data_IF_152353891941
#
_entry.id   IF_152353891941
#
_cell.length_a   1.000
_cell.length_b   1.000
_cell.length_c   1.000
_cell.angle_alpha   90.00
_cell.angle_beta   90.00
_cell.angle_gamma   90.00
#
_symmetry.space_group_name_H-M   'P 1'
#
loop_
_entity.id
_entity.type
_entity.pdbx_description
1 polymer ?
#
# COMPACT_ATOMS: atom_id res chain seq x y z
N UNK A 1 26.72 -5.44 -3.19
CA UNK A 1 27.03 -4.87 -1.75
C UNK A 1 25.85 -4.33 -1.76
N UNK A 2 25.19 -5.04 -0.71
CA UNK A 2 23.78 -4.17 -0.71
C UNK A 2 23.85 -3.63 1.24
N UNK A 3 24.07 -2.62 1.36
CA UNK A 3 24.09 -2.06 2.60
C UNK A 3 23.21 -1.98 2.90
N UNK A 4 22.52 -2.67 4.48
CA UNK A 4 21.53 -2.33 5.67
C UNK A 4 21.57 -1.27 6.26
N UNK A 5 20.51 -0.11 5.68
CA UNK A 5 20.57 1.51 6.14
C UNK A 5 19.72 0.80 7.32
N UNK A 6 20.16 0.47 8.85
CA UNK A 6 19.60 0.93 9.34
C UNK A 6 19.36 2.39 9.92
N UNK A 7 18.48 2.76 9.50
CA UNK A 7 17.69 4.40 10.17
C UNK A 7 17.10 4.19 11.22
N UNK A 8 17.77 4.65 12.63
CA UNK A 8 17.31 4.46 13.28
C UNK A 8 16.26 5.72 13.70
N UNK A 9 14.98 5.22 14.54
CA UNK A 9 14.10 6.29 14.55
C UNK A 9 14.10 7.57 15.52
N UNK A 10 15.51 7.14 15.98
CA UNK A 10 15.78 8.33 16.84
C UNK A 10 15.94 9.92 16.75
N UNK A 11 16.38 10.60 15.10
CA UNK A 11 16.14 11.52 14.79
C UNK A 11 15.24 12.69 14.10
N UNK A 12 14.23 11.95 14.19
CA UNK A 12 13.04 12.71 13.60
C UNK A 12 11.46 13.31 14.50
N UNK A 13 12.18 14.09 15.54
CA UNK A 13 11.17 14.53 16.67
C UNK A 13 11.47 15.78 16.71
N UNK A 14 10.76 16.52 15.67
CA UNK A 14 10.71 18.16 15.97
C UNK A 14 9.14 18.58 15.98
N UNK A 15 8.79 18.65 17.81
CA UNK A 15 7.49 19.20 17.77
C UNK A 15 7.09 20.42 17.41
N UNK A 16 6.10 20.68 16.56
CA UNK A 16 4.78 21.75 16.56
C UNK A 16 4.14 21.62 17.80
N UNK A 17 3.87 22.53 18.72
CA UNK A 17 2.69 22.58 19.77
C UNK A 17 1.83 23.44 18.71
N UNK A 18 0.62 22.92 19.02
CA UNK A 18 -0.92 24.46 18.87
C UNK A 18 -1.90 23.98 19.18
N UNK A 19 -2.11 24.91 20.15
CA UNK A 19 -3.31 25.21 21.11
C UNK A 19 -4.52 24.00 20.95
N UNK A 20 -5.24 23.40 22.16
CA UNK A 20 -6.49 23.02 21.54
C UNK A 20 -7.46 24.25 22.84
N UNK A 21 -8.64 24.60 21.95
CA UNK A 21 -9.88 25.12 22.53
C UNK A 21 -10.78 23.77 22.23
N UNK A 22 -11.88 23.55 23.24
CA UNK A 22 -12.44 22.87 23.71
C UNK A 22 -14.05 23.21 23.20
N UNK A 23 -15.33 22.87 22.68
CA UNK A 23 -16.73 23.22 22.80
C UNK A 23 -17.59 22.02 23.37
N UNK A 24 -18.27 22.75 24.04
CA UNK A 24 -19.68 22.22 25.32
C UNK A 24 -20.45 21.09 24.94
N UNK A 25 -21.01 20.64 25.55
CA UNK A 25 -22.11 19.65 26.19
C UNK A 25 -23.13 20.02 25.50
N UNK A 26 -24.03 18.86 24.51
CA UNK A 26 -25.52 19.18 24.20
C UNK A 26 -26.15 18.03 24.21
N UNK A 27 -26.62 17.54 25.43
CA UNK A 27 -27.66 16.40 25.63
C UNK A 27 -28.97 16.52 24.67
N UNK A 28 -29.64 15.55 23.86
CA UNK A 28 -30.82 15.03 23.38
C UNK A 28 -31.41 14.12 23.53
N UNK A 29 -32.51 13.63 24.09
CA UNK A 29 -32.95 12.57 24.77
C UNK A 29 -33.73 11.25 24.24
N UNK A 30 -34.00 9.92 24.56
CA UNK A 30 -34.81 8.89 23.92
C UNK A 30 -36.17 9.36 23.79
N UNK A 31 -36.47 8.50 23.15
CA UNK A 31 -38.26 8.18 22.84
C UNK A 31 -38.47 7.21 21.63
N UNK A 32 -38.84 6.38 21.17
CA UNK A 32 -39.73 5.23 21.74
C UNK A 32 -40.09 4.18 20.65
N UNK A 33 -40.39 3.25 21.21
CA UNK A 33 -40.82 1.99 20.64
C UNK A 33 -42.38 1.71 19.69
N UNK A 34 -42.06 0.69 18.55
CA UNK A 34 -43.62 0.31 18.85
C UNK A 34 -43.01 -1.06 17.41
N UNK A 35 -43.61 -1.48 18.12
CA UNK A 35 -44.56 -3.31 17.54
C UNK A 35 -44.52 -3.40 16.11
N UNK A 36 -44.70 -4.85 16.15
CA UNK A 36 -44.61 -5.64 14.70
C UNK A 36 -46.03 -5.86 14.82
N UNK A 37 -46.38 -6.64 13.42
CA UNK A 37 -47.06 -8.30 13.54
C UNK A 37 -46.90 -8.52 12.35
N UNK A 38 -47.01 -9.98 12.29
CA UNK A 38 -46.96 -11.18 11.83
C UNK A 38 -48.56 -11.52 11.02
N UNK A 39 -47.75 -11.86 9.57
CA UNK A 39 -48.49 -12.53 8.83
C UNK A 39 -48.23 -13.80 8.22
N UNK A 40 -48.75 -14.89 7.91
CA UNK A 40 -48.77 -16.09 7.45
C UNK A 40 -48.79 -16.51 6.49
N UNK A 41 -47.78 -17.33 5.64
CA UNK A 41 -47.74 -18.25 4.61
C UNK A 41 -48.92 -18.82 3.92
N UNK A 42 -48.85 -18.96 2.53
CA UNK A 42 -49.22 -20.28 2.22
C UNK A 42 -48.05 -20.93 1.44
N UNK A 43 -48.28 -22.64 1.22
CA UNK A 43 -47.10 -23.33 0.74
C UNK A 43 -47.96 -23.80 -0.88
N UNK A 44 -47.19 -24.30 -1.64
CA UNK A 44 -47.18 -25.40 -2.76
C UNK A 44 -47.12 -24.77 -3.97
N UNK A 45 -46.86 -25.36 -5.31
CA UNK A 45 -46.25 -26.84 -5.25
C UNK A 45 -44.78 -26.64 -6.57
N UNK A 46 -44.01 -27.84 -6.00
CA UNK A 46 -43.16 -28.55 -7.23
C UNK A 46 -43.43 -27.83 -8.96
N UNK A 47 -42.19 -27.83 -8.63
CA UNK A 47 -41.71 -28.15 -10.94
C UNK A 47 -40.26 -28.10 -11.07
N UNK A 48 -40.03 -29.09 -11.51
CA UNK A 48 -38.56 -29.08 -12.21
C UNK A 48 -37.57 -28.78 -12.25
N UNK A 49 -36.05 -30.06 -12.20
CA UNK A 49 -35.12 -29.66 -13.03
C UNK A 49 -35.02 -30.09 -13.89
N UNK A 50 -34.48 -28.72 -14.64
CA UNK A 50 -33.57 -28.98 -15.97
C UNK A 50 -32.93 -27.95 -16.37
N UNK A 51 -33.40 -26.43 -15.85
CA UNK A 51 -32.75 -25.21 -16.35
C UNK A 51 -31.36 -24.87 -15.48
N UNK A 52 -31.34 -25.25 -14.53
CA UNK A 52 -29.57 -24.92 -14.04
C UNK A 52 -28.68 -24.85 -14.32
N UNK A 53 -28.33 -26.18 -15.08
CA UNK A 53 -26.82 -25.89 -15.68
C UNK A 53 -26.36 -25.14 -16.83
N UNK A 54 -27.49 -25.29 -17.50
CA UNK A 54 -26.75 -23.55 -18.63
C UNK A 54 -26.86 -22.41 -18.39
N UNK A 55 -27.18 -22.00 -16.89
CA UNK A 55 -27.01 -20.62 -16.47
C UNK A 55 -25.56 -20.95 -15.71
N UNK A 56 -25.21 -22.16 -15.32
CA UNK A 56 -23.95 -21.83 -14.91
C UNK A 56 -22.66 -22.01 -15.53
N UNK A 57 -23.12 -22.47 -16.60
CA UNK A 57 -21.69 -21.80 -18.07
C UNK A 57 -21.97 -20.89 -18.27
N UNK A 58 -22.57 -20.14 -18.74
CA UNK A 58 -23.21 -19.01 -19.16
C UNK A 58 -22.15 -18.15 -17.74
N UNK A 59 -22.31 -18.42 -16.93
CA UNK A 59 -21.68 -17.56 -15.85
C UNK A 59 -20.02 -17.83 -15.67
N UNK A 60 -19.72 -18.85 -15.93
CA UNK A 60 -18.28 -19.11 -15.88
C UNK A 60 -17.49 -18.57 -17.43
N UNK A 61 -18.57 -18.39 -18.37
CA UNK A 61 -17.93 -17.85 -19.73
C UNK A 61 -17.90 -16.14 -19.17
N UNK A 62 -18.47 -15.81 -18.48
CA UNK A 62 -18.70 -14.39 -18.65
C UNK A 62 -17.56 -13.42 -17.54
N UNK A 63 -17.04 -14.17 -16.85
CA UNK A 63 -15.56 -13.91 -16.20
C UNK A 63 -14.20 -14.32 -16.68
N UNK A 64 -14.39 -15.05 -17.78
CA UNK A 64 -12.59 -14.55 -18.39
C UNK A 64 -12.82 -13.37 -19.38
N UNK A 65 -12.84 -11.92 -18.89
CA UNK A 65 -11.90 -11.20 -19.63
C UNK A 65 -10.98 -11.61 -19.45
N UNK A 66 -9.75 -11.75 -20.79
CA UNK A 66 -8.60 -11.79 -20.17
C UNK A 66 -8.16 -10.69 -20.05
N UNK A 67 -7.90 -10.07 -18.62
CA UNK A 67 -6.99 -9.01 -18.54
C UNK A 67 -5.69 -9.17 -18.91
N UNK A 68 -5.45 -8.75 -19.94
CA UNK A 68 -3.73 -8.40 -20.56
C UNK A 68 -3.43 -7.80 -19.67
N UNK A 69 -2.38 -7.96 -18.40
CA UNK A 69 -1.76 -6.66 -17.98
C UNK A 69 -0.84 -5.79 -18.14
N UNK A 70 -0.75 -4.74 -17.98
CA UNK A 70 -0.34 -3.42 -18.26
C UNK A 70 0.98 -3.87 -18.75
N UNK A 71 1.94 -2.97 -20.02
CA UNK A 71 3.34 -3.68 -19.95
C UNK A 71 3.72 -3.03 -19.24
N UNK A 72 5.39 -3.13 -19.29
CA UNK A 72 6.48 -2.74 -18.77
C UNK A 72 6.52 -0.91 -19.10
N UNK A 73 6.52 -0.05 -17.92
CA UNK A 73 6.49 1.25 -17.71
C UNK A 73 7.85 1.24 -18.88
N UNK A 74 7.57 2.33 -19.66
CA UNK A 74 9.14 2.75 -20.01
C UNK A 74 9.75 3.15 -19.43
N UNK A 75 9.53 4.12 -17.96
CA UNK A 75 10.16 4.66 -17.47
C UNK A 75 10.89 3.77 -15.98
N UNK A 76 10.90 2.40 -15.98
CA UNK A 76 10.89 1.05 -15.17
C UNK A 76 12.89 1.15 -14.94
N UNK A 77 13.05 0.93 -16.27
CA UNK A 77 14.44 0.44 -16.19
C UNK A 77 15.66 1.92 -15.71
N UNK A 78 15.08 2.94 -16.29
CA UNK A 78 16.20 4.59 -15.53
C UNK A 78 15.26 4.35 -14.27
N UNK A 79 14.21 4.30 -14.25
CA UNK A 79 14.35 4.70 -12.61
C UNK A 79 14.66 3.69 -11.70
N UNK A 80 14.66 2.23 -11.56
CA UNK A 80 15.35 1.27 -10.93
C UNK A 80 17.17 1.72 -10.61
N UNK A 81 17.45 1.72 -12.28
CA UNK A 81 18.95 2.56 -12.54
C UNK A 81 19.48 3.44 -11.56
N UNK A 82 18.35 4.56 -11.51
CA UNK A 82 19.08 5.58 -10.28
C UNK A 82 18.52 5.44 -8.68
N UNK A 83 17.82 4.71 -8.64
CA UNK A 83 17.53 4.46 -7.11
C UNK A 83 18.46 3.55 -6.70
N UNK A 84 18.88 2.73 -7.52
CA UNK A 84 20.02 2.11 -7.16
C UNK A 84 21.43 2.30 -6.96
N UNK A 85 21.47 4.00 -6.82
CA UNK A 85 22.38 4.59 -6.81
C UNK A 85 22.33 5.31 -5.73
N UNK A 86 21.33 5.39 -5.15
CA UNK A 86 21.18 5.94 -3.55
C UNK A 86 21.81 5.17 -2.47
N UNK A 87 22.23 5.42 -1.74
CA UNK A 87 22.75 5.26 -0.62
C UNK A 87 21.86 4.67 0.68
N UNK A 88 20.40 5.44 0.56
CA UNK A 88 19.25 4.91 1.14
C UNK A 88 18.16 5.29 0.43
N UNK A 89 17.51 4.31 -0.47
CA UNK A 89 16.18 4.55 -1.52
C UNK A 89 15.00 5.29 -0.65
N UNK A 90 15.41 6.63 0.18
CA UNK A 90 14.31 7.28 0.51
C UNK A 90 13.40 8.42 -0.73
N UNK A 91 12.36 8.55 -0.26
CA UNK A 91 11.65 9.17 -0.26
C UNK A 91 10.27 10.04 -0.29
N UNK A 92 9.96 11.50 -0.77
CA UNK A 92 9.18 12.08 -0.03
C UNK A 92 7.52 11.45 -0.49
N UNK A 93 6.41 10.81 0.28
CA UNK A 93 5.46 10.61 0.07
C UNK A 93 4.72 11.67 0.68
N UNK A 94 3.71 12.33 -0.65
CA UNK A 94 2.50 13.03 -0.52
C UNK A 94 1.41 12.44 -0.60
N UNK A 95 0.16 12.99 0.47
CA UNK A 95 -1.12 12.47 0.64
C UNK A 95 -1.76 13.52 1.00
N UNK A 96 -3.54 13.11 0.99
CA UNK A 96 -4.33 14.34 1.13
C UNK A 96 -4.99 13.77 2.56
N UNK A 97 -4.88 14.65 3.59
CA UNK A 97 -5.79 14.90 4.39
C UNK A 97 -6.69 15.45 4.57
N UNK A 98 -7.86 14.54 5.17
CA UNK A 98 -9.05 15.20 5.24
C UNK A 98 -9.48 15.49 6.73
N UNK A 99 -10.42 16.66 6.89
CA UNK A 99 -10.56 17.16 7.76
C UNK A 99 -11.90 17.46 7.75
N UNK A 100 -13.26 16.94 8.31
CA UNK A 100 -14.60 17.62 7.52
C UNK A 100 -13.98 17.74 5.98
N UNK A 101 -14.95 18.96 6.13
CA UNK A 101 -14.69 20.09 4.31
C UNK A 101 -13.56 20.18 4.53
N UNK A 102 -12.81 20.10 4.93
CA UNK A 102 -11.10 20.79 4.74
C UNK A 102 -10.00 19.17 4.06
N UNK A 103 -9.70 19.63 2.73
CA UNK A 103 -8.05 18.70 2.35
C UNK A 103 -7.34 19.65 2.52
N UNK A 104 -5.84 18.80 3.19
CA UNK A 104 -4.83 19.44 2.95
C UNK A 104 -3.56 18.55 2.63
N UNK A 105 -2.65 19.10 1.93
CA UNK A 105 -1.56 18.16 1.52
C UNK A 105 -0.87 17.78 3.11
N UNK A 106 -0.23 16.45 3.14
CA UNK A 106 0.51 15.63 3.88
C UNK A 106 1.76 15.17 3.35
N UNK A 107 3.27 15.11 4.00
CA UNK A 107 4.24 14.55 2.88
C UNK A 107 5.03 14.51 4.07
N UNK A 108 6.19 13.60 3.73
CA UNK A 108 6.91 12.30 5.06
C UNK A 108 7.71 11.78 4.39
N UNK A 109 8.88 11.38 4.77
CA UNK A 109 9.84 10.76 4.73
C UNK A 109 9.49 9.44 4.60
N UNK A 110 9.43 8.37 3.65
CA UNK A 110 9.22 6.83 3.57
C UNK A 110 10.48 6.07 3.14
N UNK A 111 10.70 4.84 3.70
CA UNK A 111 11.60 3.81 2.79
C UNK A 111 10.67 3.57 1.53
N UNK A 112 11.85 2.96 0.04
CA UNK A 112 11.25 2.59 -0.89
C UNK A 112 11.67 1.51 -0.43
N UNK A 113 11.18 -0.10 -0.28
CA UNK A 113 11.12 -1.38 -0.26
C UNK A 113 11.37 -2.48 -1.53
N UNK A 114 11.28 -1.42 -2.45
CA UNK A 114 11.04 -2.50 -3.81
C UNK A 114 10.37 -2.45 -4.34
N UNK A 115 9.65 -3.28 -5.98
CA UNK A 115 8.63 -3.37 -6.46
C UNK A 115 8.20 -4.16 -6.26
N UNK A 116 6.49 -4.71 -6.05
CA UNK A 116 5.89 -5.80 -5.49
C UNK A 116 5.74 -6.70 -6.01
N UNK A 117 5.97 -7.89 -5.86
CA UNK A 117 6.22 -8.98 -6.42
C UNK A 117 8.02 -9.46 -6.62
N UNK A 118 9.09 -8.28 -6.14
CA UNK A 118 10.12 -8.38 -6.53
C UNK A 118 11.14 -7.54 -5.46
N UNK A 119 10.58 -8.14 -4.11
CA UNK A 119 11.47 -7.74 -3.00
C UNK A 119 12.43 -7.53 -2.92
N UNK A 120 13.58 -6.80 -2.94
CA UNK A 120 15.27 -7.49 -2.53
C UNK A 120 15.10 -8.10 -1.43
N UNK A 121 15.59 -9.23 -1.75
CA UNK A 121 15.61 -10.28 -0.23
C UNK A 121 16.48 -9.64 0.68
N UNK A 122 16.55 -9.26 1.90
CA UNK A 122 17.32 -9.17 3.20
C UNK A 122 17.88 -10.77 3.08
N UNK A 123 19.35 -10.93 3.01
CA UNK A 123 20.29 -12.71 3.54
C UNK A 123 19.40 -12.85 4.78
N UNK A 124 18.91 -12.05 5.83
CA UNK A 124 18.37 -12.74 6.99
C UNK A 124 17.51 -12.65 7.32
N UNK A 125 16.80 -12.44 5.66
CA UNK A 125 14.91 -12.98 6.45
C UNK A 125 15.05 -14.31 6.29
N UNK A 126 14.04 -14.41 7.15
CA UNK A 126 13.79 -16.20 7.29
C UNK A 126 12.50 -16.87 6.80
N UNK A 127 11.88 -15.64 5.95
CA UNK A 127 10.39 -15.99 5.88
C UNK A 127 10.23 -16.83 4.32
N UNK A 128 9.00 -17.41 4.16
CA UNK A 128 9.25 -17.86 3.29
C UNK A 128 8.82 -17.39 2.03
N UNK A 129 9.47 -16.99 0.95
CA UNK A 129 9.60 -16.03 -0.47
C UNK A 129 8.74 -17.13 -1.60
N UNK A 130 8.06 -16.15 -2.51
CA UNK A 130 7.25 -16.22 -3.45
C UNK A 130 8.29 -16.87 -4.65
N UNK A 131 8.20 -17.62 -5.10
CA UNK A 131 8.68 -17.77 -6.53
C UNK A 131 8.91 -16.48 -7.42
N UNK A 132 10.17 -16.59 -7.97
CA UNK A 132 10.49 -14.90 -8.38
C UNK A 132 9.36 -14.83 -10.02
N UNK A 133 7.89 -15.41 -9.39
CA UNK A 133 6.60 -15.22 -11.20
C UNK A 133 6.69 -14.52 -11.60
N UNK A 134 6.48 -13.45 -11.02
CA UNK A 134 5.89 -11.94 -11.34
C UNK A 134 6.99 -10.64 -11.51
N UNK A 135 6.92 -9.46 -12.18
CA UNK A 135 7.23 -8.80 -11.99
C UNK A 135 6.44 -7.35 -12.01
N UNK A 136 6.59 -6.46 -11.22
CA UNK A 136 5.85 -4.98 -11.86
C UNK A 136 6.11 -3.90 -11.68
N UNK A 137 5.66 -2.84 -11.88
CA UNK A 137 6.23 -1.32 -11.54
C UNK A 137 5.15 -0.63 -10.63
N UNK A 138 5.09 -1.14 -9.72
CA UNK A 138 4.88 -1.02 -8.27
C UNK A 138 5.32 -0.62 -7.23
N UNK A 139 5.48 0.57 -6.70
CA UNK A 139 6.45 0.84 -5.45
C UNK A 139 5.83 0.10 -4.28
N UNK A 140 6.41 -0.15 -3.30
CA UNK A 140 6.59 -0.74 -2.24
C UNK A 140 6.83 -0.02 -1.07
N UNK A 141 6.33 0.08 0.64
CA UNK A 141 6.31 0.47 1.43
C UNK A 141 6.44 0.06 2.26
N UNK A 142 6.19 0.01 3.72
CA UNK A 142 5.66 -0.61 4.86
C UNK A 142 5.46 0.65 5.91
N UNK A 143 4.53 -0.04 6.43
CA UNK A 143 3.92 1.28 7.80
C UNK A 143 3.04 0.61 9.01
N UNK A 144 3.00 1.45 9.69
CA UNK A 144 2.22 0.70 10.83
C UNK A 144 0.53 1.56 10.47
N UNK A 145 -0.13 0.50 10.84
CA UNK A 145 -1.66 0.31 10.50
C UNK A 145 -2.54 1.76 11.25
N UNK A 146 -1.63 2.05 12.54
CA UNK A 146 -1.94 2.65 13.63
C UNK A 146 -1.48 4.46 12.99
N UNK A 147 -0.80 4.50 11.60
CA UNK A 147 0.10 6.22 11.56
C UNK A 147 -1.04 6.94 10.88
N UNK A 148 -1.16 8.52 11.08
CA UNK A 148 -2.11 8.80 10.31
C UNK A 148 -2.07 9.20 8.85
N UNK A 149 -1.11 8.47 8.59
CA UNK A 149 -1.15 8.42 6.97
C UNK A 149 -1.72 7.28 6.48
N UNK A 150 -2.43 6.10 7.15
CA UNK A 150 -3.26 5.46 6.82
C UNK A 150 -4.38 5.64 6.14
N UNK A 151 -5.19 6.45 6.94
CA UNK A 151 -6.75 7.08 7.07
C UNK A 151 -6.29 7.86 4.98
N UNK A 152 -5.07 8.49 5.16
CA UNK A 152 -4.97 9.07 4.19
C UNK A 152 -5.16 8.89 2.53
N UNK A 153 -4.63 7.18 2.90
CA UNK A 153 -4.69 6.39 1.69
C UNK A 153 -5.85 6.07 1.03
N UNK A 154 -7.04 6.30 1.83
CA UNK A 154 -8.34 5.94 1.08
C UNK A 154 -8.87 7.42 0.23
N UNK A 155 -9.98 6.83 -0.34
CA UNK A 155 -10.60 8.20 -1.62
C UNK A 155 -10.74 9.13 -0.91
N UNK A 156 -11.44 9.16 0.59
CA UNK A 156 -12.42 9.72 0.99
C UNK A 156 -11.88 10.03 3.01
N UNK A 157 -10.79 9.67 2.60
CA UNK A 157 -9.86 9.80 4.43
C UNK A 157 -10.72 8.95 5.56
N UNK A 158 -11.39 8.16 5.27
CA UNK A 158 -11.90 7.12 6.08
C UNK A 158 -11.17 6.23 6.70
N UNK A 159 -11.00 5.64 7.36
CA UNK A 159 -10.01 4.47 8.25
C UNK A 159 -10.03 3.29 7.45
N UNK A 160 -8.80 2.83 7.35
CA UNK A 160 -8.81 1.65 6.61
C UNK A 160 -8.39 0.59 7.49
N UNK A 161 -9.22 -0.83 8.25
CA UNK A 161 -8.79 -1.53 8.86
C UNK A 161 -7.91 -2.55 9.09
N UNK A 162 -8.25 -2.38 7.84
CA UNK A 162 -8.05 -3.90 7.02
C UNK A 162 -7.26 -3.60 5.20
N UNK A 163 -7.14 -4.38 4.61
CA UNK A 163 -6.36 -4.40 3.35
C UNK A 163 -7.57 -3.38 2.37
N UNK A 164 -7.11 -2.25 1.78
CA UNK A 164 -7.91 -1.29 1.07
C UNK A 164 -7.11 -0.12 0.67
N UNK A 165 -7.52 1.29 0.45
CA UNK A 165 -7.61 2.34 -0.03
C UNK A 165 -7.50 2.73 -1.35
N UNK A 166 -6.76 3.45 -1.90
CA UNK A 166 -6.83 3.78 -3.52
C UNK A 166 -6.90 5.09 -3.25
N UNK A 167 -6.82 5.73 -2.38
CA UNK A 167 -6.31 7.43 -1.98
C UNK A 167 -5.50 7.49 -3.47
N UNK A 168 -5.45 9.24 -4.01
CA UNK A 168 -4.21 9.61 -4.24
C UNK A 168 -2.71 9.92 -3.51
N UNK A 169 -1.80 9.99 -4.43
CA UNK A 169 -0.35 9.93 -3.69
C UNK A 169 0.29 10.55 -5.00
N UNK A 170 1.70 11.22 -4.56
CA UNK A 170 2.75 11.31 -4.87
C UNK A 170 3.83 11.37 -4.63
N UNK A 171 4.81 9.97 -5.33
CA UNK A 171 6.15 10.26 -4.20
C UNK A 171 7.08 10.79 -5.24
N UNK A 172 8.14 11.56 -4.57
CA UNK A 172 8.93 12.52 -5.09
C UNK A 172 10.36 11.52 -4.20
N UNK A 173 11.31 11.22 -5.44
CA UNK A 173 12.56 10.86 -5.35
C UNK A 173 13.70 12.15 -5.62
N UNK A 174 14.51 12.24 -5.22
CA UNK A 174 15.58 13.33 -5.49
C UNK A 174 17.44 12.15 -5.64
N UNK A 175 17.06 11.83 -6.43
CA UNK A 175 18.80 11.01 -6.90
C UNK A 175 19.71 11.99 -7.48
N UNK A 176 20.74 12.47 -6.08
CA UNK A 176 21.75 13.32 -6.48
C UNK A 176 22.91 12.58 -7.48
N UNK A 177 23.04 11.22 -7.03
CA UNK A 177 24.26 11.27 -7.88
C UNK A 177 23.82 11.16 -9.69
N UNK A 178 22.81 10.72 -10.08
CA UNK A 178 22.13 11.28 -11.31
C UNK A 178 21.52 12.42 -11.37
N UNK A 179 21.78 13.45 -10.46
CA UNK A 179 20.72 15.07 -10.63
C UNK A 179 19.45 14.83 -11.29
N UNK A 180 18.59 13.78 -10.48
CA UNK A 180 17.08 13.69 -11.72
C UNK A 180 16.32 13.63 -10.15
N UNK A 181 15.26 13.77 -10.85
CA UNK A 181 13.91 13.92 -9.96
C UNK A 181 13.37 13.57 -10.05
N UNK A 182 12.82 12.23 -9.73
CA UNK A 182 11.74 11.51 -9.91
C UNK A 182 10.26 12.06 -9.63
N UNK A 183 8.42 12.20 -10.24
CA UNK A 183 7.66 12.48 -9.41
C UNK A 183 6.97 11.46 -9.54
N UNK A 184 5.92 10.44 -8.81
CA UNK A 184 5.34 9.32 -9.43
C UNK A 184 3.88 9.56 -8.71
N UNK A 185 2.79 9.79 -9.60
CA UNK A 185 1.54 10.29 -8.84
C UNK A 185 1.02 9.12 -9.57
N UNK A 186 -0.10 8.67 -8.48
CA UNK A 186 -1.13 7.48 -8.60
C UNK A 186 -1.70 7.58 -7.11
N UNK A 187 -2.27 6.10 -7.56
CA UNK A 187 -3.05 5.84 -5.98
C UNK A 187 -2.08 4.41 -4.97
N UNK A 188 -2.71 4.62 -4.07
CA UNK A 188 -1.74 3.85 -3.07
C UNK A 188 -3.11 2.86 -1.94
N UNK A 189 -2.64 1.82 -2.39
CA UNK A 189 -3.47 0.35 -1.54
C UNK A 189 -2.70 0.24 -0.46
N UNK A 190 -3.22 -0.54 0.67
CA UNK A 190 -2.87 -1.04 1.96
C UNK A 190 -3.19 -2.41 1.99
N UNK A 191 -1.91 -3.28 2.47
CA UNK A 191 -2.50 -4.51 2.26
C UNK A 191 -1.78 -5.10 3.91
N UNK A 192 -2.79 -5.90 4.26
CA UNK A 192 -2.85 -6.46 5.43
C UNK A 192 -2.66 -8.01 5.98
N UNK A 193 -3.22 -8.96 6.69
CA UNK A 193 -2.68 -9.92 6.99
C UNK A 193 -4.64 -11.13 6.30
N UNK A 194 -5.40 -9.51 6.19
CA UNK A 194 -6.63 -10.36 5.39
C UNK A 194 -6.40 -10.15 3.78
N UNK A 195 -5.45 -9.68 3.42
CA UNK A 195 -5.76 -9.63 1.99
C UNK A 195 -5.68 -10.75 1.18
N UNK A 196 -5.65 -11.91 1.91
CA UNK A 196 -6.27 -13.52 0.87
C UNK A 196 -7.67 -13.84 1.16
N UNK A 197 -9.02 -12.87 1.84
CA UNK A 197 -10.13 -12.88 2.13
C UNK A 197 -10.95 -12.45 0.92
N UNK A 198 -12.16 -12.60 0.85
CA UNK A 198 -12.64 -12.55 -0.39
C UNK A 198 -13.09 -10.90 -0.14
N UNK A 199 -13.30 -9.99 0.85
CA UNK A 199 -13.33 -8.52 1.07
C UNK A 199 -12.29 -8.10 0.55
N UNK A 200 -10.61 -8.59 0.19
CA UNK A 200 -9.85 -7.81 -0.08
C UNK A 200 -9.90 -7.58 -1.49
N UNK A 201 -10.62 -8.52 -2.35
CA UNK A 201 -10.45 -8.97 -3.79
C UNK A 201 -10.03 -7.62 -4.77
N UNK A 202 -11.13 -6.75 -4.20
CA UNK A 202 -11.30 -5.36 -4.98
C UNK A 202 -9.37 -5.21 -5.08
N UNK A 203 -8.84 -4.97 -4.58
CA UNK A 203 -7.33 -4.49 -3.74
C UNK A 203 -6.48 -5.82 -4.71
N UNK A 204 -6.64 -6.65 -4.80
CA UNK A 204 -5.82 -7.50 -5.30
C UNK A 204 -6.04 -7.78 -7.01
N UNK A 205 -6.97 -7.65 -7.26
CA UNK A 205 -7.76 -7.26 -8.85
C UNK A 205 -6.87 -5.89 -9.77
N UNK A 206 -7.07 -4.74 -8.81
CA UNK A 206 -6.21 -3.45 -9.06
C UNK A 206 -4.68 -3.71 -9.19
N UNK A 207 -4.00 -4.38 -8.60
CA UNK A 207 -2.89 -4.79 -8.38
C UNK A 207 -2.24 -5.55 -9.58
N UNK A 208 -3.29 -6.71 -9.41
CA UNK A 208 -2.98 -7.69 -10.42
C UNK A 208 -2.91 -7.24 -12.04
N UNK A 209 -3.43 -6.21 -12.61
CA UNK A 209 -3.02 -5.65 -13.47
C UNK A 209 -2.28 -4.94 -13.52
N UNK A 210 -1.39 -4.76 -13.45
CA UNK A 210 0.30 -4.14 -13.39
C UNK A 210 1.58 -5.58 -12.59
N UNK A 211 0.55 -6.94 -12.70
CA UNK A 211 1.80 -8.10 -12.55
C UNK A 211 2.25 -8.61 -13.65
N UNK A 212 3.30 -8.87 -14.45
CA UNK A 212 3.23 -9.80 -15.56
C UNK A 212 3.99 -10.71 -15.41
N UNK A 213 4.02 -11.92 -15.96
CA UNK A 213 4.29 -12.72 -15.83
C UNK A 213 6.23 -13.08 -16.23
N UNK A 214 6.89 -13.63 -15.36
CA UNK A 214 8.45 -13.19 -16.34
C UNK A 214 8.66 -14.20 -17.29
N UNK A 215 8.85 -15.06 -17.05
CA UNK A 215 8.63 -16.63 -18.01
C UNK A 215 7.58 -17.43 -17.22
N UNK A 216 7.30 -18.36 -18.63
CA UNK A 216 6.31 -19.65 -18.54
C UNK A 216 6.87 -20.57 -17.63
N UNK A 217 8.20 -20.72 -17.22
CA UNK A 217 9.00 -22.28 -16.82
C UNK A 217 8.43 -22.04 -15.14
N UNK A 218 8.16 -21.16 -14.51
CA UNK A 218 8.20 -21.45 -12.86
C UNK A 218 6.48 -21.96 -12.61
N UNK A 219 6.67 -23.26 -12.51
CA UNK A 219 5.28 -24.18 -11.71
C UNK A 219 4.96 -24.23 -10.21
N UNK A 220 5.61 -23.16 -9.78
CA UNK A 220 5.38 -22.47 -8.13
C UNK A 220 3.76 -21.61 -8.47
N UNK A 221 3.27 -21.84 -7.13
CA UNK A 221 2.34 -20.93 -6.88
C UNK A 221 2.51 -19.68 -6.23
N UNK A 222 2.51 -18.57 -6.39
CA UNK A 222 2.60 -17.54 -6.46
C UNK A 222 1.32 -16.77 -5.08
N UNK A 223 1.54 -16.55 -3.39
CA UNK A 223 0.84 -16.20 -2.79
C UNK A 223 0.62 -14.76 -2.30
N UNK A 224 -0.21 -14.02 -2.16
CA UNK A 224 -0.55 -12.72 -1.46
C UNK A 224 0.24 -12.93 0.24
N UNK A 225 -0.27 -13.70 0.72
CA UNK A 225 -0.29 -13.77 2.54
C UNK A 225 1.12 -13.61 2.75
N UNK A 226 1.95 -14.70 1.62
CA UNK A 226 3.48 -14.93 1.32
C UNK A 226 4.46 -13.83 1.46
N UNK A 227 3.56 -12.99 0.19
CA UNK A 227 4.54 -11.66 -0.20
C UNK A 227 4.76 -10.42 1.05
N UNK A 228 3.48 -10.49 1.62
CA UNK A 228 3.25 -10.09 3.29
C UNK A 228 4.75 -10.03 3.99
N UNK A 229 4.54 -11.47 4.09
CA UNK A 229 5.19 -12.24 5.54
C UNK A 229 6.75 -12.07 4.99
N UNK A 230 7.19 -12.12 3.69
CA UNK A 230 8.35 -11.81 3.31
C UNK A 230 8.76 -10.50 3.25
N UNK A 231 7.90 -9.34 3.31
CA UNK A 231 8.52 -7.94 3.48
C UNK A 231 8.42 -7.71 4.90
N UNK A 232 7.45 -8.46 5.85
CA UNK A 232 8.00 -7.92 7.47
C UNK A 232 9.31 -9.16 7.39
N UNK A 233 9.46 -9.88 6.99
CA UNK A 233 10.81 -11.19 7.02
C UNK A 233 11.92 -10.03 6.65
N UNK A 234 11.90 -8.87 6.06
CA UNK A 234 13.17 -8.59 5.35
C UNK A 234 13.37 -7.51 6.22
N UNK A 235 12.07 -7.10 7.26
CA UNK A 235 12.70 -6.58 8.08
C UNK A 235 13.40 -6.46 9.59
N UNK A 236 14.54 -5.66 9.91
CA UNK A 236 15.20 -6.26 10.80
C UNK A 236 14.41 -6.42 12.25
N UNK A 237 14.88 -7.29 13.28
CA UNK A 237 14.53 -7.42 14.63
C UNK A 237 14.13 -6.12 14.97
N UNK A 238 14.71 -5.34 15.24
CA UNK A 238 14.30 -3.79 15.51
C UNK A 238 13.39 -3.46 15.27
N UNK A 239 13.36 -3.25 13.65
CA UNK A 239 12.37 -2.72 12.94
C UNK A 239 11.00 -3.36 13.11
N UNK A 240 10.80 -4.62 13.40
CA UNK A 240 9.83 -5.65 13.01
C UNK A 240 9.06 -5.10 14.79
N UNK A 241 10.25 -5.00 16.04
CA UNK A 241 9.67 -4.58 17.09
C UNK A 241 9.24 -3.11 17.37
N UNK A 242 9.15 -2.24 16.35
CA UNK A 242 8.74 -1.04 16.15
C UNK A 242 7.03 -0.92 16.49
N UNK A 243 6.69 -2.37 15.50
CA UNK A 243 4.96 -2.31 15.05
C UNK A 243 4.45 -2.84 16.63
N UNK A 244 5.45 -2.84 18.03
CA UNK A 244 4.97 -2.88 19.29
C UNK A 244 5.19 -1.95 19.83
N UNK A 245 5.42 -0.70 19.51
CA UNK A 245 5.56 0.34 20.12
C UNK A 245 4.16 1.05 20.72
N UNK A 246 4.00 2.07 21.71
CA UNK A 246 3.10 2.52 21.62
C UNK A 246 2.18 3.21 20.50
N UNK A 247 0.79 3.32 19.53
CA UNK A 247 0.58 3.74 18.89
C UNK A 247 0.94 5.04 18.57
N UNK A 248 1.21 5.70 17.52
CA UNK A 248 2.14 6.66 16.58
C UNK A 248 0.89 8.26 16.92
N UNK A 249 1.38 8.98 17.79
CA UNK A 249 0.90 10.32 17.71
C UNK A 249 -0.13 10.28 19.05
N UNK A 250 -0.17 9.78 19.94
CA UNK A 250 -0.50 9.24 21.18
C UNK A 250 0.58 10.15 22.45
N UNK A 251 -0.06 10.83 23.62
CA UNK A 251 0.42 11.44 24.42
C UNK A 251 1.47 10.35 25.13
N UNK A 252 2.57 10.93 25.38
CA UNK A 252 3.98 10.23 26.20
C UNK A 252 3.19 10.01 27.43
N UNK A 253 2.80 10.95 28.25
CA UNK A 253 2.67 10.81 29.73
C UNK A 253 1.44 9.83 30.25
N UNK A 254 1.13 9.01 28.95
CA UNK A 254 0.12 7.76 29.48
C UNK A 254 0.76 6.39 29.07
N UNK A 255 0.89 5.29 29.87
CA UNK A 255 1.45 4.42 30.12
C UNK A 255 0.74 3.38 29.27
N UNK A 256 1.85 3.12 28.34
CA UNK A 256 1.89 2.03 27.17
C UNK A 256 1.13 0.37 27.59
N UNK A 257 -0.14 0.27 26.03
CA UNK A 257 -0.63 -1.04 27.36
C UNK A 257 0.10 -2.43 27.31
N UNK A 258 0.18 -3.05 28.22
CA UNK A 258 0.19 -4.37 27.80
C UNK A 258 0.78 -5.08 26.49
N UNK A 259 2.69 -5.17 26.61
CA UNK A 259 2.81 -5.79 25.27
C UNK A 259 3.32 -4.77 24.91
N UNK A 260 2.82 -3.29 24.88
CA UNK A 260 3.72 -2.33 24.22
C UNK A 260 5.03 -1.80 24.85
N UNK A 261 6.16 -0.88 23.74
CA UNK A 261 6.86 -0.19 24.05
C UNK A 261 8.12 0.11 23.12
N UNK A 262 8.76 0.59 23.66
CA UNK A 262 10.09 1.06 22.76
C UNK A 262 11.15 0.02 23.07
N UNK A 263 11.84 0.31 21.88
CA UNK A 263 13.07 -0.61 21.80
C UNK A 263 12.76 -2.69 21.95
N UNK A 264 12.02 -2.75 21.91
CA UNK A 264 11.55 -4.15 21.34
C UNK A 264 12.29 -5.18 20.12
N UNK A 265 12.56 -6.24 20.09
CA UNK A 265 12.99 -6.93 18.87
C UNK A 265 12.08 -8.02 18.53
N UNK A 266 11.95 -8.43 17.83
CA UNK A 266 11.01 -9.06 17.50
C UNK A 266 11.85 -10.14 16.24
N UNK A 267 11.91 -11.37 16.76
CA UNK A 267 12.89 -12.10 15.96
C UNK A 267 11.57 -13.29 14.85
N UNK A 268 10.45 -13.21 16.10
CA UNK A 268 9.84 -14.51 15.55
C UNK A 268 8.65 -13.42 14.34
N UNK A 269 8.42 -14.00 13.42
CA UNK A 269 7.80 -13.90 12.14
C UNK A 269 5.85 -13.98 12.11
N UNK A 270 5.70 -14.68 13.28
CA UNK A 270 4.21 -14.65 13.74
C UNK A 270 3.76 -14.00 14.69
N UNK A 271 4.67 -13.12 15.59
CA UNK A 271 4.62 -12.39 16.75
C UNK A 271 2.85 -11.59 16.30
N UNK A 272 1.71 -11.59 16.96
CA UNK A 272 0.73 -11.06 16.76
C UNK A 272 0.34 -9.82 16.96
N UNK A 273 1.36 -9.47 17.78
CA UNK A 273 0.95 -7.88 17.57
C UNK A 273 1.82 -6.75 16.83
N UNK A 274 2.87 -7.48 16.29
CA UNK A 274 3.41 -6.89 15.20
C UNK A 274 3.10 -6.76 14.19
N UNK A 275 2.50 -8.52 13.97
CA UNK A 275 1.80 -8.67 12.34
C UNK A 275 0.62 -7.91 12.46
N UNK A 276 -0.20 -8.16 13.37
CA UNK A 276 -1.78 -7.21 13.69
C UNK A 276 -1.83 -5.19 13.06
N UNK A 277 -0.14 -5.17 13.27
CA UNK A 277 0.31 -3.44 13.48
C UNK A 277 0.64 -3.55 11.76
N UNK A 278 1.53 -3.78 11.39
CA UNK A 278 2.16 -4.08 10.01
C UNK A 278 0.77 -4.27 8.54
N UNK A 279 1.95 -3.49 7.77
CA UNK A 279 0.96 -2.92 6.64
C UNK A 279 2.06 -2.73 5.86
N UNK A 280 1.79 -3.76 4.27
CA UNK A 280 2.88 -2.81 3.02
C UNK A 280 2.16 -2.09 2.09
N UNK A 281 2.74 -0.77 1.81
CA UNK A 281 1.84 -0.02 1.13
C UNK A 281 2.28 -0.39 -0.62
N UNK A 282 1.37 -0.46 -1.49
CA UNK A 282 1.21 -0.70 -2.78
C UNK A 282 0.89 0.58 -3.64
N UNK A 283 2.13 1.46 -4.01
CA UNK A 283 1.45 2.42 -4.79
C UNK A 283 2.00 2.33 -6.58
N UNK A 284 0.55 2.55 -6.57
CA UNK A 284 0.63 2.11 -8.54
C UNK A 284 0.40 3.36 -9.21
N UNK A 285 1.58 3.43 -10.06
CA UNK A 285 1.76 4.85 -10.90
C UNK A 285 0.71 5.39 -11.96
N UNK A 286 0.12 6.18 -12.25
CA UNK A 286 -0.42 6.28 -12.88
C UNK A 286 0.02 8.02 -14.27
N UNK A 287 0.99 8.38 -13.31
CA UNK A 287 1.52 9.30 -14.45
C UNK A 287 3.17 9.61 -14.04
N UNK A 288 3.96 9.31 -14.40
CA UNK A 288 5.55 9.85 -14.20
C UNK A 288 5.93 10.77 -14.98
N UNK A 289 6.62 11.83 -13.97
CA UNK A 289 7.38 12.45 -14.70
C UNK A 289 9.00 12.60 -14.03
N UNK A 290 9.98 12.76 -14.94
CA UNK A 290 11.35 12.54 -14.61
C UNK A 290 11.77 13.65 -15.44
N UNK A 291 12.62 14.60 -14.68
CA UNK A 291 13.67 15.95 -14.92
C UNK A 291 14.80 15.50 -14.28
N UNK A 292 15.87 15.33 -15.69
CA UNK A 292 17.28 15.20 -15.45
C UNK A 292 17.93 16.57 -15.43
N UNK A 293 18.51 17.16 -14.66
CA UNK A 293 19.47 18.04 -14.79
C UNK A 293 21.18 17.81 -14.47
N UNK A 294 21.29 16.07 -15.15
CA UNK A 294 23.10 15.49 -15.24
C UNK A 294 23.64 16.81 -16.03
N UNK A 295 23.02 17.37 -17.21
CA UNK A 295 23.67 18.23 -18.00
C UNK A 295 22.76 19.79 -17.65
N UNK A 296 23.60 20.57 -17.56
CA UNK A 296 22.91 22.14 -17.03
C UNK A 296 23.02 23.16 -18.29
N UNK A 297 23.60 22.59 -19.16
CA UNK A 297 23.20 23.04 -20.78
C UNK A 297 22.08 22.30 -21.21
N UNK A 298 21.73 21.13 -21.35
CA UNK A 298 20.58 20.32 -22.40
C UNK A 298 19.78 19.79 -20.81
N UNK A 299 19.34 20.27 -19.54
CA UNK A 299 18.41 19.83 -18.75
C UNK A 299 17.38 19.19 -19.65
N UNK A 300 16.79 17.98 -19.39
CA UNK A 300 15.48 17.20 -19.96
C UNK A 300 14.63 17.01 -18.92
N UNK A 301 13.47 16.46 -19.69
CA UNK A 301 11.95 16.35 -18.54
C UNK A 301 11.26 15.19 -19.37
N UNK A 302 10.65 14.43 -19.36
CA UNK A 302 9.59 13.28 -19.91
C UNK A 302 8.73 13.42 -18.76
N UNK A 303 7.52 13.44 -19.52
CA UNK A 303 6.24 13.20 -18.85
C UNK A 303 5.64 11.81 -19.44
N UNK A 304 5.08 10.59 -18.62
CA UNK A 304 4.63 9.39 -18.89
C UNK A 304 3.26 9.26 -18.08
N UNK A 305 2.62 9.13 -18.73
CA UNK A 305 1.24 8.53 -18.27
C UNK A 305 0.37 7.47 -19.02
N UNK A 306 -0.13 6.92 -18.07
CA UNK A 306 -1.06 5.59 -18.45
C UNK A 306 -2.18 5.97 -19.05
N UNK A 307 -2.51 5.72 -19.93
CA UNK A 307 -3.93 5.81 -20.67
C UNK A 307 -4.77 4.47 -21.30
N UNK A 308 -5.59 4.33 -21.26
CA UNK A 308 -6.36 2.67 -21.57
C UNK A 308 -5.44 1.54 -21.66
N UNK A 309 -4.75 1.27 -20.64
CA UNK A 309 -3.67 -0.22 -20.34
C UNK A 309 -2.53 -0.07 -21.03
N UNK A 310 -2.37 1.25 -21.89
CA UNK A 310 -1.27 1.73 -22.56
C UNK A 310 0.47 2.63 -22.07
N UNK A 311 1.22 3.11 -21.88
CA UNK A 311 2.01 4.28 -21.42
C UNK A 311 2.70 4.50 -22.60
N UNK A 312 2.17 6.08 -22.78
CA UNK A 312 2.60 7.78 -23.18
C UNK A 312 3.66 8.21 -22.77
N UNK A 313 4.75 8.21 -23.75
CA UNK A 313 6.04 9.51 -23.46
C UNK A 313 6.13 10.60 -23.99
N UNK A 314 6.07 11.64 -23.48
CA UNK A 314 6.00 12.95 -24.03
C UNK A 314 7.38 13.81 -23.48
N UNK A 315 8.35 14.02 -24.10
CA UNK A 315 9.32 14.95 -23.39
C UNK A 315 8.94 16.83 -23.56
N UNK A 316 8.90 17.10 -22.78
CA UNK A 316 9.18 18.35 -22.00
C UNK A 316 10.24 19.60 -21.77
N UNK A 317 9.84 20.34 -22.20
CA UNK A 317 11.09 21.57 -21.11
C UNK A 317 11.27 21.31 -19.90
N UNK A 318 12.45 21.52 -18.89
CA UNK A 318 12.75 21.29 -17.44
C UNK A 318 11.67 22.33 -16.92
#
# INVERSE_FOLDING_TARGET
MILNVEVGFDDLNTTYQLRSQQPHDGQVQQQGSRNIPQLSLPMSPVARPIQRTTQILSHLQHTMSAHHPIPAAPWRSAFLSHVDKMESPTFMLSTLHHRGSSVTPRSRTVVYRGAWAEIPVNPKNQAPLNPSLYESDLLTITTDARMEKVPELSTDGEDIPQSGGGGPVEAVFWVVETKTQWRLRGRAYLLGQDIDDPSASHVRQEIEKHMRLKNNDDSGSWNWGKEITAHFGNLSPGMRGSFRNPPPGTKRDEKPAPGLGLGQKVEDLDDEIARRNFRVVVIVPEEVDQVDLSDPEDGRRWNYQLKDGSWEKTELWP
#
